data_IF_263112499834
#
_entry.id   IF_263112499834
#
_cell.length_a   1.000
_cell.length_b   1.000
_cell.length_c   1.000
_cell.angle_alpha   90.00
_cell.angle_beta   90.00
_cell.angle_gamma   90.00
#
_symmetry.space_group_name_H-M   'P 1'
#
loop_
_entity.id
_entity.type
_entity.pdbx_description
1 polymer ?
#
# COMPACT_ATOMS: atom_id res chain seq x y z
N UNK A 1 -5.52 -9.08 7.70
CA UNK A 1 -4.99 -7.96 6.88
C UNK A 1 -6.66 -7.62 6.90
N UNK A 2 -6.38 -5.52 6.91
CA UNK A 2 -7.85 -4.55 6.51
C UNK A 2 -7.15 -4.91 5.26
N UNK A 3 -8.00 -4.88 4.36
CA UNK A 3 -8.10 -4.20 3.12
C UNK A 3 -7.78 -2.86 2.57
N UNK A 4 -6.42 -2.39 2.46
CA UNK A 4 -5.60 -1.53 2.45
C UNK A 4 -5.86 -0.50 0.61
N UNK A 5 -6.46 -1.30 -0.19
CA UNK A 5 -7.04 -0.76 -1.43
C UNK A 5 -8.36 -0.80 -1.20
N UNK A 6 -8.69 0.04 -2.33
CA UNK A 6 -10.02 0.30 -2.80
C UNK A 6 -9.90 -0.19 -4.31
N UNK A 7 -10.65 -1.26 -4.65
CA UNK A 7 -10.61 -1.68 -5.94
C UNK A 7 -11.23 -1.10 -6.68
N UNK A 8 -11.84 -0.15 -6.78
CA UNK A 8 -12.62 0.76 -7.65
C UNK A 8 -11.65 1.79 -8.04
N UNK A 9 -11.17 2.45 -6.98
CA UNK A 9 -9.61 3.53 -7.58
C UNK A 9 -8.81 2.67 -8.17
N UNK A 10 -8.87 1.42 -7.76
CA UNK A 10 -7.68 1.07 -8.76
C UNK A 10 -8.26 0.48 -10.24
N UNK A 11 -9.14 0.32 -10.67
CA UNK A 11 -9.88 0.20 -11.69
C UNK A 11 -9.80 1.50 -12.51
N UNK A 12 -10.03 2.36 -11.85
CA UNK A 12 -10.76 3.61 -12.08
C UNK A 12 -8.58 4.21 -12.81
N UNK A 13 -7.69 4.28 -11.80
CA UNK A 13 -6.34 4.10 -12.04
C UNK A 13 -6.03 3.39 -13.34
N UNK A 14 -6.57 2.33 -13.20
CA UNK A 14 -5.79 1.40 -15.04
C UNK A 14 -6.78 1.45 -16.10
N UNK A 15 -7.37 2.81 -15.87
CA UNK A 15 -7.91 2.72 -17.50
C UNK A 15 -8.96 1.88 -18.11
N UNK A 16 -8.45 1.75 -19.71
CA UNK A 16 -9.13 0.35 -20.36
C UNK A 16 -8.56 -1.01 -19.76
N UNK A 17 -7.50 -1.04 -18.94
CA UNK A 17 -7.47 -2.63 -18.50
C UNK A 17 -8.20 -3.54 -17.66
N UNK A 18 -8.51 -4.59 -18.10
CA UNK A 18 -9.48 -5.41 -17.37
C UNK A 18 -8.23 -6.13 -15.83
N UNK A 19 -8.69 -5.97 -14.87
CA UNK A 19 -8.05 -5.98 -13.63
C UNK A 19 -8.36 -7.32 -13.10
N UNK A 20 -7.36 -8.42 -13.15
CA UNK A 20 -7.84 -9.91 -12.35
C UNK A 20 -8.32 -9.78 -11.44
N UNK A 21 -8.77 -11.14 -10.47
CA UNK A 21 -9.49 -10.82 -9.27
C UNK A 21 -8.16 -11.15 -8.22
N UNK A 22 -7.01 -11.52 -8.76
CA UNK A 22 -5.86 -12.04 -7.87
C UNK A 22 -4.94 -10.88 -7.66
N UNK A 23 -4.79 -9.42 -8.72
CA UNK A 23 -4.28 -8.61 -9.03
C UNK A 23 -4.71 -7.59 -7.40
N UNK A 24 -5.93 -8.01 -6.96
CA UNK A 24 -5.80 -7.18 -5.42
C UNK A 24 -5.48 -7.71 -4.79
N UNK A 25 -5.11 -9.23 -4.47
CA UNK A 25 -4.62 -9.33 -3.09
C UNK A 25 -3.28 -9.28 -2.93
N UNK A 26 -2.75 -9.62 -4.22
CA UNK A 26 -1.07 -9.15 -4.54
C UNK A 26 -0.77 -7.48 -4.31
N UNK A 27 -1.60 -6.54 -5.35
CA UNK A 27 -1.11 -5.30 -4.84
C UNK A 27 -1.70 -4.62 -3.28
N UNK A 28 -2.46 -5.08 -2.44
CA UNK A 28 -2.73 -5.29 -0.73
C UNK A 28 -1.86 -5.80 -0.56
N UNK A 29 -0.90 -7.23 -0.76
CA UNK A 29 -0.26 -7.33 0.10
C UNK A 29 1.55 -6.32 -0.59
N UNK A 30 2.19 -5.54 -1.26
CA UNK A 30 3.31 -4.99 -1.76
C UNK A 30 2.84 -3.53 -0.77
N UNK A 31 1.25 -2.97 -0.56
CA UNK A 31 0.85 -1.74 0.54
C UNK A 31 0.89 -2.10 1.39
N UNK A 32 0.78 -3.23 2.19
CA UNK A 32 1.37 -3.74 3.47
C UNK A 32 2.54 -3.67 4.25
N UNK A 33 3.10 -4.51 2.87
CA UNK A 33 5.14 -4.27 2.98
C UNK A 33 5.41 -2.70 3.01
N UNK A 34 4.94 -1.79 2.10
CA UNK A 34 5.75 -0.44 1.76
C UNK A 34 5.11 0.20 3.41
N UNK A 35 4.23 0.27 4.07
CA UNK A 35 3.34 0.64 5.27
C UNK A 35 4.20 0.27 6.56
N UNK A 36 4.95 -1.23 6.46
CA UNK A 36 5.45 -1.55 7.70
C UNK A 36 6.43 -1.12 7.48
N UNK A 37 7.68 -1.34 6.63
CA UNK A 37 8.80 -0.49 5.91
C UNK A 37 9.01 0.47 6.79
N UNK A 38 7.53 1.73 6.08
CA UNK A 38 7.85 3.09 6.62
C UNK A 38 7.30 3.32 7.73
N UNK A 39 6.51 2.52 8.48
CA UNK A 39 6.13 2.21 10.28
C UNK A 39 8.12 2.28 10.66
N UNK A 40 8.55 1.20 10.80
CA UNK A 40 9.72 0.59 10.89
C UNK A 40 11.01 1.71 10.59
N UNK A 41 11.24 2.54 9.50
CA UNK A 41 12.12 3.43 9.67
C UNK A 41 11.71 4.72 10.24
N UNK A 42 10.63 5.28 10.64
CA UNK A 42 9.82 6.22 11.60
C UNK A 42 10.29 6.20 12.72
N UNK A 43 9.98 4.52 13.63
CA UNK A 43 10.80 3.59 14.88
C UNK A 43 12.30 3.80 14.76
N UNK A 44 12.45 3.84 13.91
CA UNK A 44 13.97 3.61 13.79
C UNK A 44 14.72 4.83 13.84
N UNK A 45 14.06 5.90 14.37
CA UNK A 45 14.53 7.72 13.85
C UNK A 45 13.88 7.74 15.44
N UNK A 46 13.26 6.96 16.47
CA UNK A 46 12.47 7.76 17.38
C UNK A 46 10.91 8.13 17.29
N UNK A 47 10.64 8.19 15.98
CA UNK A 47 9.55 8.79 15.83
C UNK A 47 8.51 7.91 15.69
N UNK A 48 7.16 8.71 16.43
CA UNK A 48 5.44 7.81 16.26
C UNK A 48 5.24 8.52 14.92
N UNK A 49 5.98 9.66 14.23
CA UNK A 49 5.22 10.10 12.96
C UNK A 49 6.01 9.41 12.08
N UNK A 50 5.09 8.49 10.93
CA UNK A 50 5.70 8.27 9.46
C UNK A 50 5.59 9.31 8.72
N UNK A 51 6.51 9.58 7.62
CA UNK A 51 6.85 10.87 6.84
C UNK A 51 7.10 10.54 5.65
N UNK A 52 7.16 11.69 4.79
CA UNK A 52 7.12 10.74 3.12
C UNK A 52 8.50 10.35 3.07
N UNK A 53 9.42 10.16 3.87
CA UNK A 53 11.05 10.36 3.77
C UNK A 53 11.02 8.43 4.13
N UNK A 54 10.16 7.98 5.05
CA UNK A 54 10.27 6.90 5.40
C UNK A 54 8.97 5.69 4.52
N UNK A 55 8.99 6.26 3.62
CA UNK A 55 7.84 5.96 2.27
C UNK A 55 9.27 5.56 1.04
#
# INVERSE_FOLDING_TARGET
MADLIVKAAVKEALDDKNVSSDFYGALDDEVDELLEDAARRAEANDRKTVQPRDL
#
